data_IF_848446957117
#
_entry.id   IF_848446957117
#
_cell.length_a   1.000
_cell.length_b   1.000
_cell.length_c   1.000
_cell.angle_alpha   90.00
_cell.angle_beta   90.00
_cell.angle_gamma   90.00
#
_symmetry.space_group_name_H-M   'P 1'
#
loop_
_entity.id
_entity.type
_entity.pdbx_description
1 polymer ?
#
# COMPACT_ATOMS: atom_id res chain seq x y z
N UNK A 1 -42.71 44.41 9.87
CA UNK A 1 -42.50 43.11 9.45
C UNK A 1 -41.79 42.42 10.54
N UNK A 2 -42.79 41.35 11.11
CA UNK A 2 -41.88 40.65 12.36
C UNK A 2 -41.50 39.65 11.60
N UNK A 3 -40.06 39.37 12.12
CA UNK A 3 -39.07 38.08 11.52
C UNK A 3 -39.87 36.68 11.60
N UNK A 4 -40.66 36.61 11.99
CA UNK A 4 -41.14 35.37 12.32
C UNK A 4 -42.52 35.28 10.85
N UNK A 5 -42.65 36.27 9.90
CA UNK A 5 -43.11 36.56 8.13
C UNK A 5 -41.93 36.34 7.28
N UNK A 6 -40.60 35.87 7.50
CA UNK A 6 -39.88 35.73 6.52
C UNK A 6 -39.30 34.10 6.12
N UNK A 7 -39.38 33.41 7.06
CA UNK A 7 -38.82 32.21 7.04
C UNK A 7 -39.84 31.38 7.07
N UNK A 8 -41.07 31.03 6.30
CA UNK A 8 -41.88 29.78 5.65
C UNK A 8 -40.44 29.04 4.74
N UNK A 9 -39.77 28.94 4.91
CA UNK A 9 -39.12 27.88 4.11
C UNK A 9 -38.75 26.88 5.36
N UNK A 10 -38.84 25.49 4.56
CA UNK A 10 -39.24 23.82 5.32
C UNK A 10 -37.89 23.98 6.05
N UNK A 11 -37.64 23.75 7.37
CA UNK A 11 -36.60 23.55 7.57
C UNK A 11 -35.99 24.51 9.19
N UNK A 12 -36.24 25.93 9.35
CA UNK A 12 -36.21 26.75 9.87
C UNK A 12 -36.98 27.02 11.49
N UNK A 13 -36.46 26.72 12.71
CA UNK A 13 -37.62 26.97 13.54
C UNK A 13 -36.70 28.22 14.15
N UNK A 14 -37.27 29.08 14.16
CA UNK A 14 -36.89 30.51 14.86
C UNK A 14 -37.44 30.52 16.32
N UNK A 15 -36.77 30.25 17.49
CA UNK A 15 -37.32 30.13 19.10
C UNK A 15 -36.55 31.34 19.27
N UNK A 16 -37.59 32.28 20.35
CA UNK A 16 -36.48 33.70 20.23
C UNK A 16 -35.85 33.79 20.73
N UNK A 17 -34.49 34.58 20.28
CA UNK A 17 -33.31 34.66 21.05
C UNK A 17 -31.92 33.58 20.36
N UNK A 18 -32.26 32.62 20.10
CA UNK A 18 -31.52 31.70 19.66
C UNK A 18 -31.61 31.52 18.14
N UNK A 19 -30.59 31.90 17.04
CA UNK A 19 -30.84 31.34 15.89
C UNK A 19 -30.16 30.23 15.35
N UNK A 20 -30.16 28.61 16.20
CA UNK A 20 -30.00 27.73 15.97
C UNK A 20 -30.42 26.63 14.98
N UNK A 21 -29.48 26.23 13.58
CA UNK A 21 -30.28 25.38 13.04
C UNK A 21 -29.19 24.13 13.74
N UNK A 22 -30.33 22.82 14.49
CA UNK A 22 -29.16 21.36 14.54
C UNK A 22 -29.73 21.11 13.43
N UNK A 23 -28.41 21.05 12.66
CA UNK A 23 -29.22 20.40 11.22
C UNK A 23 -28.63 18.72 11.71
N UNK A 24 -29.31 18.14 11.81
CA UNK A 24 -29.08 16.27 11.71
C UNK A 24 -28.26 15.83 10.16
N UNK A 25 -27.57 14.91 10.43
CA UNK A 25 -27.05 14.11 9.10
C UNK A 25 -28.13 13.76 8.19
N UNK A 26 -29.56 13.59 8.44
CA UNK A 26 -30.65 13.37 7.73
C UNK A 26 -30.69 14.32 6.77
N UNK A 27 -30.29 15.99 6.90
CA UNK A 27 -31.21 17.15 6.73
C UNK A 27 -29.92 17.71 5.87
N UNK A 28 -28.83 16.95 5.71
CA UNK A 28 -27.24 17.39 4.69
C UNK A 28 -28.04 16.25 3.67
N UNK A 29 -28.31 16.92 2.81
CA UNK A 29 -29.07 16.55 1.40
C UNK A 29 -27.70 17.00 0.34
N UNK A 30 -27.12 16.15 -0.18
CA UNK A 30 -25.42 15.99 -0.77
C UNK A 30 -25.73 17.40 -1.90
N UNK A 31 -26.72 18.17 -2.00
CA UNK A 31 -26.55 19.35 -2.92
C UNK A 31 -25.76 20.68 -2.24
N UNK A 32 -25.82 20.61 -0.91
CA UNK A 32 -25.15 21.57 -0.01
C UNK A 32 -23.51 21.74 0.39
N UNK A 33 -23.32 20.38 0.55
CA UNK A 33 -22.01 20.26 0.73
C UNK A 33 -21.25 19.47 0.18
N UNK A 34 -20.52 19.13 -0.46
CA UNK A 34 -19.47 17.96 -1.31
C UNK A 34 -19.41 16.90 -0.36
N UNK A 35 -20.43 15.84 -0.48
CA UNK A 35 -20.57 14.67 0.48
C UNK A 35 -20.40 13.66 -0.62
N UNK A 36 -20.34 13.87 -1.99
CA UNK A 36 -20.97 12.93 -3.04
C UNK A 36 -19.79 11.65 -2.92
N UNK A 37 -18.25 12.50 -2.24
CA UNK A 37 -17.23 11.08 -1.95
C UNK A 37 -17.69 10.15 -0.83
N UNK A 38 -18.65 9.97 -0.34
CA UNK A 38 -18.84 9.58 0.75
C UNK A 38 -19.90 8.18 0.48
N UNK A 39 -20.67 8.44 -0.79
CA UNK A 39 -21.24 7.26 -1.73
C UNK A 39 -20.43 6.73 -2.39
N UNK A 40 -19.37 6.60 -2.63
CA UNK A 40 -18.52 6.15 -3.91
C UNK A 40 -18.25 4.68 -3.68
N UNK A 41 -18.44 3.70 -4.09
CA UNK A 41 -18.65 2.51 -4.40
C UNK A 41 -19.59 1.52 -3.07
N UNK A 42 -20.07 2.55 -2.51
CA UNK A 42 -20.80 2.18 -1.36
C UNK A 42 -21.35 0.78 -1.97
N UNK A 43 -21.47 -0.66 -1.04
CA UNK A 43 -22.05 -1.80 -1.55
C UNK A 43 -23.42 -1.74 -0.82
N UNK A 44 -24.82 -2.66 -1.29
CA UNK A 44 -25.84 -2.54 -0.40
C UNK A 44 -26.35 -3.61 -1.34
N UNK A 45 -27.71 -4.38 -0.28
CA UNK A 45 -28.11 -5.65 -1.00
C UNK A 45 -29.40 -5.37 -1.63
N UNK A 46 -29.74 -4.38 -2.05
CA UNK A 46 -30.79 -3.97 -2.55
C UNK A 46 -31.18 -4.44 -4.07
N UNK A 47 -30.50 -5.34 -4.37
CA UNK A 47 -30.59 -6.53 -5.71
C UNK A 47 -31.78 -7.54 -5.87
N UNK A 48 -31.59 -8.04 -4.31
CA UNK A 48 -31.90 -9.31 -4.15
C UNK A 48 -31.06 -10.58 -4.27
N UNK A 49 -31.65 -12.01 -3.24
CA UNK A 49 -31.05 -13.05 -3.33
C UNK A 49 -29.26 -12.79 -2.81
N UNK A 50 -28.53 -13.59 -3.11
CA UNK A 50 -26.83 -12.70 -3.06
C UNK A 50 -26.51 -11.61 -4.07
N UNK A 51 -26.97 -11.09 -4.74
CA UNK A 51 -26.04 -10.15 -5.53
C UNK A 51 -26.57 -8.42 -5.06
N UNK A 52 -25.44 -8.27 -4.68
CA UNK A 52 -25.02 -6.76 -3.98
C UNK A 52 -25.13 -5.76 -5.64
N UNK A 53 -25.73 -4.06 -5.06
CA UNK A 53 -25.46 -3.59 -5.94
C UNK A 53 -24.41 -2.64 -5.27
N UNK A 54 -23.25 -1.98 -6.39
CA UNK A 54 -22.19 -1.34 -6.17
C UNK A 54 -22.58 0.13 -6.71
N UNK A 55 -22.16 1.08 -5.91
CA UNK A 55 -22.64 2.87 -6.34
C UNK A 55 -21.61 2.79 -7.51
N UNK A 56 -21.55 4.12 -8.48
CA UNK A 56 -20.29 4.71 -9.20
C UNK A 56 -19.16 4.70 -7.65
N UNK A 57 -17.92 5.35 -8.44
CA UNK A 57 -17.25 6.02 -7.46
C UNK A 57 -16.23 6.38 -7.99
N UNK A 58 -15.24 7.35 -7.61
CA UNK A 58 -13.83 7.45 -7.80
C UNK A 58 -12.75 6.67 -7.66
N UNK A 59 -11.78 6.38 -8.51
CA UNK A 59 -10.76 5.87 -8.44
C UNK A 59 -8.99 6.23 -8.97
N UNK A 60 -8.92 6.33 -8.40
CA UNK A 60 -7.34 6.97 -8.52
C UNK A 60 -6.62 5.71 -9.33
N UNK A 61 -5.92 6.17 -10.32
CA UNK A 61 -4.85 5.27 -11.13
C UNK A 61 -3.73 6.02 -11.25
N UNK A 62 -2.68 6.29 -10.64
CA UNK A 62 -1.23 6.82 -10.19
C UNK A 62 -1.58 8.63 -10.55
N UNK A 63 -1.56 8.54 -12.22
CA UNK A 63 -1.84 10.24 -12.21
C UNK A 63 -3.17 10.62 -12.81
N UNK A 64 -4.22 9.45 -12.68
CA UNK A 64 -5.43 9.76 -12.95
C UNK A 64 -6.51 9.78 -11.94
N UNK A 65 -7.77 10.32 -12.41
CA UNK A 65 -8.59 9.78 -11.44
C UNK A 65 -9.97 9.27 -12.43
N UNK A 66 -10.52 8.07 -12.34
CA UNK A 66 -11.51 7.61 -12.83
C UNK A 66 -12.85 7.77 -11.85
N UNK A 67 -13.55 7.71 -12.83
CA UNK A 67 -15.13 6.89 -12.11
C UNK A 67 -15.47 6.28 -12.69
N UNK A 68 -16.03 5.65 -12.23
CA UNK A 68 -16.33 3.82 -13.02
C UNK A 68 -18.23 3.66 -12.49
N UNK A 69 -18.84 3.28 -13.38
CA UNK A 69 -20.14 2.67 -13.38
C UNK A 69 -20.75 1.84 -12.12
N UNK A 70 -21.73 2.36 -11.88
CA UNK A 70 -22.18 1.04 -10.78
C UNK A 70 -22.38 -0.21 -11.53
N UNK A 71 -22.38 -1.12 -10.51
CA UNK A 71 -22.05 -2.56 -10.94
C UNK A 71 -22.95 -3.30 -10.07
N UNK A 72 -22.81 -4.57 -10.34
CA UNK A 72 -23.91 -5.78 -9.96
C UNK A 72 -23.06 -6.76 -9.42
N UNK A 73 -22.96 -7.24 -8.57
CA UNK A 73 -22.26 -8.49 -8.41
C UNK A 73 -22.47 -9.85 -7.56
N UNK A 74 -22.29 -10.75 -8.01
CA UNK A 74 -23.39 -11.92 -7.98
C UNK A 74 -22.34 -12.55 -6.75
N UNK A 75 -22.31 -12.63 -5.23
CA UNK A 75 -21.97 -13.33 -4.39
C UNK A 75 -21.77 -14.95 -4.53
N UNK A 76 -20.79 -15.54 -3.69
CA UNK A 76 -20.59 -16.70 -3.24
C UNK A 76 -21.49 -17.26 -2.14
N UNK A 77 -22.30 -17.97 -2.17
CA UNK A 77 -23.56 -18.31 -1.15
C UNK A 77 -22.93 -19.27 -0.03
N UNK A 78 -23.21 -19.08 1.24
CA UNK A 78 -22.64 -19.66 2.66
C UNK A 78 -21.58 -19.33 2.75
N UNK A 79 -21.10 -18.42 2.24
CA UNK A 79 -19.43 -17.64 2.56
C UNK A 79 -19.72 -15.79 3.16
N UNK A 80 -18.56 -15.70 3.53
CA UNK A 80 -17.74 -14.05 3.72
C UNK A 80 -17.25 -14.25 2.55
N UNK A 81 -17.91 -12.87 1.55
CA UNK A 81 -17.30 -12.55 0.37
C UNK A 81 -16.87 -11.34 0.46
N UNK A 82 -15.27 -10.83 0.30
CA UNK A 82 -14.84 -9.57 0.52
C UNK A 82 -14.93 -9.01 -0.68
N UNK A 83 -15.90 -8.09 -1.11
CA UNK A 83 -16.41 -7.17 -2.19
C UNK A 83 -15.12 -6.13 -2.38
N UNK A 84 -14.28 -6.07 -3.65
CA UNK A 84 -13.08 -5.32 -3.91
C UNK A 84 -13.07 -4.88 -5.11
N UNK A 85 -12.18 -3.45 -5.28
CA UNK A 85 -12.39 -2.72 -6.70
C UNK A 85 -10.65 -2.45 -6.87
N UNK A 86 -10.61 -2.92 -8.51
CA UNK A 86 -9.05 -2.53 -9.01
C UNK A 86 -9.30 -1.23 -9.49
N UNK A 87 -7.39 -0.51 -9.42
CA UNK A 87 -7.23 0.45 -10.05
C UNK A 87 -7.98 1.26 -11.69
N UNK A 88 -8.44 -0.45 -12.24
CA UNK A 88 -9.14 -0.13 -13.04
C UNK A 88 -10.65 0.02 -13.17
N UNK A 89 -11.21 0.04 -11.69
CA UNK A 89 -12.54 0.08 -11.16
C UNK A 89 -13.42 -1.07 -11.36
N UNK A 90 -12.75 -2.29 -12.12
CA UNK A 90 -13.41 -3.61 -11.63
C UNK A 90 -13.43 -4.30 -10.60
N UNK A 91 -15.24 -4.66 -10.14
CA UNK A 91 -15.64 -5.11 -9.08
C UNK A 91 -15.45 -6.50 -8.60
N UNK A 92 -14.63 -7.28 -7.58
CA UNK A 92 -14.66 -8.50 -7.47
C UNK A 92 -15.03 -8.96 -6.06
N UNK A 93 -15.18 -10.22 -5.63
CA UNK A 93 -15.53 -10.81 -4.79
C UNK A 93 -14.64 -11.89 -4.47
N UNK A 94 -13.55 -11.64 -3.09
CA UNK A 94 -13.09 -13.30 -2.65
C UNK A 94 -13.82 -13.98 -1.62
N UNK A 95 -13.45 -15.32 -1.23
CA UNK A 95 -13.99 -15.75 0.08
C UNK A 95 -13.27 -16.19 1.16
N UNK A 96 -11.49 -16.07 1.10
CA UNK A 96 -10.56 -15.87 1.87
C UNK A 96 -10.29 -14.70 2.69
N UNK A 97 -9.81 -13.93 2.05
CA UNK A 97 -9.73 -12.41 2.27
C UNK A 97 -9.57 -11.46 0.97
N UNK A 98 -9.46 -9.77 1.46
CA UNK A 98 -9.22 -9.00 0.71
C UNK A 98 -8.01 -9.47 -0.35
N UNK A 99 -8.33 -9.02 -1.03
CA UNK A 99 -6.64 -9.24 -2.49
C UNK A 99 -5.57 -8.47 -2.46
N UNK A 100 -4.74 -8.63 -1.73
CA UNK A 100 -3.17 -7.66 -2.05
C UNK A 100 -3.34 -6.39 -3.09
N UNK A 101 -3.91 -5.10 -2.97
CA UNK A 101 -3.32 -4.29 -3.90
C UNK A 101 -4.91 -3.78 -4.66
N UNK A 102 -5.78 -4.53 -4.28
CA UNK A 102 -7.43 -4.17 -4.44
C UNK A 102 -7.56 -3.29 -3.12
N UNK A 103 -8.62 -2.05 -3.31
CA UNK A 103 -9.52 -1.54 -2.63
C UNK A 103 -10.50 -2.10 -2.53
N UNK A 104 -10.63 -2.33 -0.45
CA UNK A 104 -11.75 -2.75 0.44
C UNK A 104 -13.06 -2.04 0.11
N UNK A 105 -13.97 -2.65 -0.33
CA UNK A 105 -15.29 -1.70 0.02
C UNK A 105 -16.41 -2.99 0.60
N UNK A 106 -16.07 -4.08 0.91
CA UNK A 106 -17.08 -4.37 2.31
C UNK A 106 -17.45 -6.06 2.55
N UNK A 107 -17.35 -6.03 3.50
CA UNK A 107 -17.60 -7.42 3.54
C UNK A 107 -19.10 -8.28 3.60
N UNK A 108 -19.32 -9.33 2.80
CA UNK A 108 -21.03 -9.58 2.65
C UNK A 108 -21.16 -10.70 3.04
N UNK A 109 -22.07 -11.44 3.56
CA UNK A 109 -22.25 -12.76 4.78
C UNK A 109 -23.24 -12.98 3.53
N UNK A 110 -22.70 -14.43 3.14
CA UNK A 110 -23.95 -15.17 2.45
C UNK A 110 -24.71 -16.44 3.37
N UNK A 111 -25.38 -17.04 3.58
CA UNK A 111 -26.13 -17.75 4.13
C UNK A 111 -27.82 -18.55 3.16
N UNK A 112 -27.59 -19.57 2.51
CA UNK A 112 -28.80 -20.04 2.40
C UNK A 112 -29.91 -19.40 1.54
N UNK A 113 -29.03 -18.65 0.65
CA UNK A 113 -29.12 -17.87 -1.17
C UNK A 113 -29.46 -16.44 -0.34
N UNK A 114 -29.27 -16.54 0.64
CA UNK A 114 -29.49 -14.47 1.54
C UNK A 114 -28.91 -13.90 1.80
N UNK A 115 -28.39 -12.69 1.14
CA UNK A 115 -27.46 -11.81 2.07
C UNK A 115 -28.15 -11.40 3.89
N UNK A 116 -26.79 -11.89 4.71
CA UNK A 116 -27.44 -11.73 6.02
C UNK A 116 -26.35 -10.73 6.90
N UNK A 117 -25.62 -10.41 5.99
CA UNK A 117 -24.70 -8.84 6.51
C UNK A 117 -24.35 -8.35 5.59
N UNK A 118 -23.93 -6.92 5.56
CA UNK A 118 -22.90 -6.29 4.66
C UNK A 118 -22.37 -5.29 5.77
N UNK A 119 -20.65 -5.47 6.01
CA UNK A 119 -20.19 -4.43 6.91
C UNK A 119 -19.09 -3.67 5.66
N UNK A 120 -19.68 -2.41 5.61
CA UNK A 120 -18.72 -1.41 5.04
C UNK A 120 -17.34 -1.38 5.56
N UNK A 121 -16.41 -2.24 4.03
CA UNK A 121 -14.99 -1.51 4.88
C UNK A 121 -14.12 -0.53 3.80
N UNK A 122 -14.77 -0.01 3.15
CA UNK A 122 -13.81 1.78 2.48
C UNK A 122 -13.37 2.17 3.78
N UNK A 123 -12.09 2.28 4.01
CA UNK A 123 -11.42 3.17 4.49
C UNK A 123 -11.08 4.45 3.64
N UNK A 124 -11.39 5.37 4.47
CA UNK A 124 -10.76 6.08 4.19
C UNK A 124 -9.22 6.28 4.12
N UNK A 125 -8.26 6.77 2.72
CA UNK A 125 -7.50 6.15 2.54
C UNK A 125 -6.49 7.06 3.50
N UNK A 126 -5.76 5.74 4.15
CA UNK A 126 -4.33 6.44 4.69
C UNK A 126 -3.55 6.11 3.81
N UNK A 127 -2.90 7.24 2.97
CA UNK A 127 -1.53 7.11 2.39
C UNK A 127 -0.60 5.83 2.96
N UNK A 128 -0.53 4.92 3.76
CA UNK A 128 0.48 4.00 4.17
C UNK A 128 0.96 3.86 2.76
N UNK A 129 2.25 4.42 2.70
CA UNK A 129 3.64 4.36 1.48
C UNK A 129 3.60 2.69 1.47
N UNK A 130 3.20 1.55 0.45
CA UNK A 130 3.27 0.50 0.39
C UNK A 130 4.94 0.21 0.63
N UNK A 131 4.86 -0.35 2.02
CA UNK A 131 6.60 -0.61 2.35
C UNK A 131 6.57 -2.07 1.50
N UNK A 132 5.88 -2.39 0.83
CA UNK A 132 6.65 -4.00 -0.58
C UNK A 132 7.47 -3.07 -1.14
N UNK A 133 8.70 -3.50 -1.00
CA UNK A 133 9.76 -3.15 -1.92
C UNK A 133 10.57 -1.82 -1.57
N UNK A 134 10.38 -1.11 -0.54
CA UNK A 134 10.94 -0.34 0.32
C UNK A 134 12.25 -0.30 0.89
N UNK A 135 13.30 0.10 0.51
CA UNK A 135 14.55 -0.20 1.05
C UNK A 135 14.61 0.58 2.08
N UNK A 136 15.16 -0.10 3.09
CA UNK A 136 15.10 0.23 4.81
C UNK A 136 16.64 0.29 5.06
N UNK A 137 17.19 0.56 6.46
CA UNK A 137 18.49 1.22 6.60
C UNK A 137 19.18 -0.57 7.14
N UNK A 138 18.42 -1.45 6.71
CA UNK A 138 18.66 -2.72 7.16
C UNK A 138 19.10 -3.40 5.54
N UNK A 139 19.21 -2.88 4.92
CA UNK A 139 19.16 -3.20 2.83
C UNK A 139 20.76 -3.13 2.66
N UNK A 140 21.48 -1.95 3.51
CA UNK A 140 22.61 -1.56 2.66
C UNK A 140 23.77 -1.88 3.89
N UNK A 141 24.63 -2.17 3.46
CA UNK A 141 26.13 -2.35 4.03
C UNK A 141 27.32 -1.16 3.71
N UNK A 142 27.53 0.04 4.24
CA UNK A 142 28.63 0.53 4.33
C UNK A 142 29.96 0.53 4.85
N UNK A 143 30.81 0.78 4.37
CA UNK A 143 32.14 0.63 4.93
C UNK A 143 32.32 -0.36 5.57
N UNK A 144 32.24 -1.61 5.40
CA UNK A 144 32.55 -3.06 6.08
C UNK A 144 34.25 -3.15 5.75
N UNK A 145 34.51 -3.63 6.79
CA UNK A 145 35.94 -4.14 6.87
C UNK A 145 35.75 -5.49 6.74
N UNK A 146 36.02 -6.43 5.44
CA UNK A 146 35.93 -7.86 5.44
C UNK A 146 36.86 -8.85 6.55
N UNK A 147 36.34 -9.63 7.50
CA UNK A 147 37.25 -10.14 8.42
C UNK A 147 38.34 -10.93 7.34
N UNK A 148 39.61 -10.82 7.32
CA UNK A 148 40.77 -11.85 6.87
C UNK A 148 42.15 -11.10 7.54
N UNK A 149 43.22 -11.64 7.20
CA UNK A 149 44.50 -11.27 7.81
C UNK A 149 45.37 -10.55 6.48
N UNK A 150 45.78 -9.09 6.80
CA UNK A 150 46.03 -8.20 5.68
C UNK A 150 48.07 -9.07 6.14
N UNK A 151 48.33 -9.74 5.69
CA UNK A 151 49.80 -10.26 5.70
C UNK A 151 50.24 -10.06 4.22
N UNK A 152 49.85 -10.40 3.41
CA UNK A 152 50.25 -10.49 1.67
C UNK A 152 50.23 -11.76 1.33
N UNK A 153 49.59 -12.38 1.96
CA UNK A 153 49.63 -14.20 1.73
C UNK A 153 47.97 -14.71 1.54
N UNK A 154 47.10 -13.95 2.67
CA UNK A 154 46.11 -14.26 2.71
C UNK A 154 45.10 -13.84 1.34
N UNK A 155 44.43 -14.47 0.40
CA UNK A 155 43.51 -14.08 -0.75
C UNK A 155 41.93 -13.97 0.07
N UNK A 156 41.62 -14.94 0.86
CA UNK A 156 39.98 -14.93 1.48
C UNK A 156 39.80 -14.30 2.07
N UNK A 157 38.70 -13.15 2.38
CA UNK A 157 38.70 -12.41 3.27
C UNK A 157 36.60 -12.92 3.08
N UNK A 158 36.06 -12.51 4.26
CA UNK A 158 34.89 -12.83 4.50
C UNK A 158 33.61 -11.60 5.01
N UNK A 159 33.00 -11.45 3.97
CA UNK A 159 31.67 -10.35 4.67
C UNK A 159 30.58 -11.13 5.42
N UNK A 160 29.96 -10.25 6.58
CA UNK A 160 29.04 -10.31 7.31
C UNK A 160 28.09 -10.87 6.77
N UNK A 161 27.31 -10.53 5.59
CA UNK A 161 26.19 -10.49 4.94
C UNK A 161 26.30 -10.95 3.37
N UNK A 162 25.92 -11.75 2.83
CA UNK A 162 25.97 -12.05 1.94
C UNK A 162 25.35 -11.35 0.80
N UNK A 163 25.60 -10.78 0.12
CA UNK A 163 25.37 -9.52 -1.26
C UNK A 163 24.66 -10.15 -2.02
N UNK A 164 23.00 -9.43 -1.96
CA UNK A 164 21.84 -9.94 -2.64
C UNK A 164 21.86 -8.69 -3.69
N UNK A 165 21.46 -8.11 -4.44
CA UNK A 165 21.97 -8.77 -5.47
C UNK A 165 23.47 -9.21 -5.77
N UNK A 166 24.62 -10.60 -5.87
CA UNK A 166 25.89 -10.30 -5.75
C UNK A 166 26.54 -9.25 -6.25
N UNK A 167 25.89 -8.79 -7.51
CA UNK A 167 27.09 -7.63 -8.37
C UNK A 167 26.82 -6.46 -7.55
N UNK A 168 25.99 -6.33 -6.64
CA UNK A 168 25.95 -5.34 -6.02
C UNK A 168 27.53 -4.74 -4.75
N UNK A 169 28.34 -5.73 -4.56
CA UNK A 169 29.26 -5.97 -4.12
C UNK A 169 30.33 -4.81 -4.66
N UNK A 170 30.68 -3.81 -4.13
CA UNK A 170 31.88 -3.01 -4.03
C UNK A 170 33.42 -3.19 -3.54
N UNK A 171 33.99 -3.72 -3.84
CA UNK A 171 35.67 -3.57 -3.22
C UNK A 171 36.48 -2.37 -2.93
N UNK A 172 36.95 -1.80 -2.10
CA UNK A 172 38.05 -0.53 -2.26
C UNK A 172 39.00 -1.00 -1.62
N UNK A 173 40.15 -1.03 -2.22
CA UNK A 173 41.58 -1.11 -1.44
C UNK A 173 41.72 0.17 -1.44
N UNK A 174 42.25 0.40 -0.65
CA UNK A 174 42.95 2.14 -0.27
C UNK A 174 42.63 2.85 -0.93
N UNK A 175 41.50 2.61 -0.83
CA UNK A 175 40.30 3.66 -1.54
C UNK A 175 39.74 3.66 -2.78
N UNK A 176 40.86 2.60 -3.86
CA UNK A 176 40.53 2.46 -4.89
C UNK A 176 39.41 1.14 -5.06
N UNK A 177 38.35 1.63 -6.21
CA UNK A 177 37.66 0.62 -6.31
C UNK A 177 38.28 -0.88 -7.52
N UNK A 178 37.95 -1.77 -6.53
CA UNK A 178 38.81 -2.95 -7.45
C UNK A 178 37.74 -3.42 -8.54
N UNK A 179 37.69 -4.05 -9.35
CA UNK A 179 37.01 -4.96 -10.68
C UNK A 179 36.63 -5.88 -10.16
N UNK A 180 35.33 -6.62 -10.48
CA UNK A 180 35.22 -8.13 -10.01
C UNK A 180 35.10 -8.68 -11.02
N UNK A 181 35.65 -10.44 -11.04
CA UNK A 181 35.68 -11.26 -11.91
C UNK A 181 36.77 -11.95 -11.51
N UNK A 182 36.81 -13.32 -12.23
CA UNK A 182 37.91 -14.45 -12.37
C UNK A 182 38.74 -14.22 -12.98
N UNK A 183 38.88 -12.96 -13.94
CA UNK A 183 40.36 -12.40 -14.50
C UNK A 183 40.81 -10.94 -14.18
N UNK A 184 39.84 -10.40 -13.20
CA UNK A 184 39.93 -9.02 -12.80
C UNK A 184 40.62 -8.87 -11.40
N UNK A 185 40.32 -7.92 -10.14
CA UNK A 185 40.90 -8.05 -8.77
C UNK A 185 40.16 -8.39 -8.05
N UNK A 186 38.95 -9.36 -7.87
CA UNK A 186 38.49 -10.05 -7.23
C UNK A 186 37.23 -10.43 -7.38
N UNK A 187 37.24 -11.90 -6.98
CA UNK A 187 36.04 -12.78 -7.07
C UNK A 187 34.93 -12.92 -5.75
N UNK A 188 33.79 -12.81 -6.11
CA UNK A 188 32.66 -13.23 -4.63
C UNK A 188 32.14 -14.53 -5.00
N UNK A 189 31.94 -15.02 -4.16
CA UNK A 189 31.18 -16.31 -3.38
C UNK A 189 30.79 -16.53 -2.47
N UNK A 190 28.80 -16.49 -2.53
CA UNK A 190 28.22 -16.25 -1.13
C UNK A 190 28.81 -15.18 -0.46
N UNK A 191 29.45 -15.09 0.74
CA UNK A 191 29.89 -13.89 1.67
C UNK A 191 31.73 -13.88 1.50
N UNK A 192 31.91 -14.80 0.63
CA UNK A 192 33.24 -15.00 0.57
C UNK A 192 34.15 -14.03 -0.95
N UNK A 193 34.83 -13.31 -0.64
CA UNK A 193 35.96 -12.02 -1.47
C UNK A 193 37.24 -13.25 -1.62
N UNK A 194 37.25 -13.11 -2.82
CA UNK A 194 38.91 -13.84 -2.97
C UNK A 194 39.72 -13.04 -4.05
N UNK A 195 40.45 -12.09 -3.34
CA UNK A 195 41.29 -11.33 -4.01
C UNK A 195 42.58 -11.89 -5.36
N UNK A 196 42.69 -11.73 -6.29
CA UNK A 196 43.66 -12.22 -7.29
C UNK A 196 45.25 -12.11 -6.57
N UNK A 197 45.92 -10.65 -5.93
CA UNK A 197 46.38 -10.29 -4.91
C UNK A 197 46.13 -9.95 -3.65
N UNK A 198 46.99 -11.25 -2.55
CA UNK A 198 46.52 -10.81 -1.63
C UNK A 198 46.77 -9.33 -1.28
N UNK A 199 45.62 -8.64 0.11
CA UNK A 199 46.14 -6.98 0.68
C UNK A 199 47.54 -7.51 1.64
N UNK A 200 48.35 -6.31 1.35
CA UNK A 200 49.43 -6.48 2.94
C UNK A 200 49.21 -5.49 4.14
N UNK A 201 49.56 -5.49 5.03
CA UNK A 201 49.33 -5.31 6.40
C UNK A 201 49.18 -3.69 6.11
N UNK A 202 50.00 -3.06 5.02
CA UNK A 202 49.44 -1.03 5.17
C UNK A 202 48.40 -0.87 4.19
N UNK A 203 47.35 -2.22 3.48
CA UNK A 203 46.55 -1.73 2.66
C UNK A 203 45.10 -1.41 3.59
N UNK A 204 43.91 -1.10 3.42
CA UNK A 204 42.68 -0.80 3.90
C UNK A 204 41.98 -1.34 2.84
N UNK A 205 41.49 -2.38 3.11
CA UNK A 205 40.30 -3.19 2.46
C UNK A 205 38.78 -2.84 3.17
N UNK A 206 37.50 -2.10 2.08
CA UNK A 206 36.39 -1.77 2.26
C UNK A 206 35.37 -2.68 1.65
N UNK A 207 34.50 -2.67 2.17
CA UNK A 207 33.28 -3.25 1.44
C UNK A 207 32.19 -2.62 1.37
N UNK A 208 31.62 -2.04 0.36
CA UNK A 208 30.21 -1.80 0.41
C UNK A 208 29.06 -2.65 -0.46
N UNK A 209 27.97 -2.96 -0.39
CA UNK A 209 26.69 -3.94 -0.83
C UNK A 209 25.47 -3.67 -0.17
N UNK A 210 24.70 -4.30 -1.01
CA UNK A 210 23.21 -4.82 -0.20
C UNK A 210 23.07 -6.07 -0.03
N UNK A 211 22.04 -5.99 0.66
CA UNK A 211 22.03 -7.84 1.25
C UNK A 211 20.33 -8.03 1.22
#
# INVERSE_FOLDING_TARGET
ADIVTATAGAGLTATAGVLAVLVDSAEITGGAVDVDHLGDYRVTDTVGGITVAIAPGSIRNDNAVATTSPANLLLTDNATNFVEVDSAGAVTANTSAFTAGRVPLAEVVTVSADITGVTDKRAWLDVEVATAGALTEGDFVDNEVPSGNLDGADTTYTLANAPSPAASLKVYLNGIRQDEGASDDYTLTSLTITFAAAPISTDKVLADYRF
#
